data_IF_200065532611
#
_entry.id   IF_200065532611
#
_cell.length_a   1.000
_cell.length_b   1.000
_cell.length_c   1.000
_cell.angle_alpha   90.00
_cell.angle_beta   90.00
_cell.angle_gamma   90.00
#
_symmetry.space_group_name_H-M   'P 1'
#
loop_
_entity.id
_entity.type
_entity.pdbx_description
1 polymer ?
#
# COMPACT_ATOMS: atom_id res chain seq x y z
N UNK A 1 30.21 -47.21 29.65
CA UNK A 1 31.16 -47.18 28.92
C UNK A 1 30.95 -46.75 27.44
N UNK A 2 31.47 -45.85 26.68
CA UNK A 2 31.52 -46.18 25.27
C UNK A 2 29.88 -45.77 24.59
N UNK A 3 30.38 -43.86 24.52
CA UNK A 3 29.78 -43.30 23.56
C UNK A 3 30.22 -44.25 21.69
N UNK A 4 28.79 -43.27 21.59
CA UNK A 4 28.36 -44.19 19.65
C UNK A 4 28.41 -42.69 19.03
N UNK A 5 29.51 -41.85 18.83
CA UNK A 5 28.75 -40.77 17.87
C UNK A 5 28.75 -41.40 16.52
N UNK A 6 27.78 -40.94 16.06
CA UNK A 6 26.84 -40.82 14.47
C UNK A 6 26.99 -40.15 13.60
N UNK A 7 28.73 -40.15 12.61
CA UNK A 7 28.87 -39.08 12.00
C UNK A 7 28.16 -39.21 10.34
N UNK A 8 27.56 -38.17 10.23
CA UNK A 8 27.07 -38.11 8.85
C UNK A 8 27.88 -37.64 7.92
N UNK A 9 27.88 -38.37 7.02
CA UNK A 9 28.91 -38.80 5.28
C UNK A 9 28.71 -37.73 4.24
N UNK A 10 28.69 -36.75 4.19
CA UNK A 10 28.70 -36.15 3.14
C UNK A 10 29.06 -36.55 1.61
N UNK A 11 28.27 -37.15 0.88
CA UNK A 11 28.83 -37.60 -0.58
C UNK A 11 28.95 -35.99 -1.54
N UNK A 12 30.33 -35.93 -1.31
CA UNK A 12 31.12 -35.22 -2.50
C UNK A 12 30.43 -35.68 -4.27
N UNK A 13 29.58 -34.57 -4.83
CA UNK A 13 28.77 -34.77 -6.16
C UNK A 13 30.58 -34.56 -7.03
N UNK A 14 30.73 -35.62 -7.69
CA UNK A 14 31.64 -35.66 -8.68
C UNK A 14 31.44 -34.52 -9.92
N UNK A 15 32.04 -33.90 -10.42
CA UNK A 15 31.65 -33.05 -11.76
C UNK A 15 32.74 -33.94 -12.65
N UNK A 16 31.97 -34.17 -14.43
CA UNK A 16 32.43 -34.89 -15.18
C UNK A 16 34.00 -34.12 -15.82
N UNK A 17 35.30 -34.60 -15.95
CA UNK A 17 36.06 -34.39 -16.56
C UNK A 17 35.76 -34.11 -17.98
N UNK A 18 35.85 -32.93 -18.67
CA UNK A 18 35.86 -32.74 -20.14
C UNK A 18 37.41 -32.85 -20.96
N UNK A 19 37.56 -33.42 -21.68
CA UNK A 19 38.52 -34.30 -22.74
C UNK A 19 39.20 -32.59 -23.39
N UNK A 20 40.35 -32.60 -23.17
CA UNK A 20 41.17 -31.68 -24.13
C UNK A 20 42.10 -32.24 -24.83
N UNK A 21 41.43 -32.64 -26.21
CA UNK A 21 41.90 -32.85 -27.34
C UNK A 21 43.27 -31.66 -27.37
N UNK A 22 44.58 -32.04 -27.68
CA UNK A 22 45.15 -31.23 -29.08
C UNK A 22 46.93 -31.66 -28.44
N UNK A 23 47.58 -32.27 -29.18
CA UNK A 23 49.20 -32.92 -28.60
C UNK A 23 50.07 -31.85 -28.63
N UNK A 24 51.65 -32.49 -28.14
CA UNK A 24 52.87 -31.59 -27.68
C UNK A 24 53.63 -31.28 -28.63
N UNK A 25 54.36 -30.01 -28.16
CA UNK A 25 55.79 -29.91 -28.61
C UNK A 25 55.93 -28.41 -30.16
N UNK A 26 56.01 -27.68 -29.22
CA UNK A 26 57.47 -27.06 -30.15
C UNK A 26 58.03 -25.73 -29.56
N UNK A 27 59.30 -25.46 -29.11
CA UNK A 27 59.42 -24.71 -28.59
C UNK A 27 60.06 -23.44 -29.18
N UNK A 28 59.53 -22.20 -28.84
CA UNK A 28 60.26 -21.03 -29.74
C UNK A 28 60.34 -20.06 -27.82
N UNK A 29 61.78 -20.03 -28.02
CA UNK A 29 62.48 -19.21 -26.96
C UNK A 29 61.74 -17.87 -26.89
N UNK A 30 61.86 -17.70 -25.36
CA UNK A 30 62.02 -16.42 -24.65
C UNK A 30 63.03 -16.18 -23.63
N UNK A 31 64.39 -15.58 -24.10
CA UNK A 31 65.54 -14.99 -22.92
C UNK A 31 64.81 -13.64 -22.23
N UNK A 32 64.57 -14.08 -21.00
CA UNK A 32 64.76 -13.15 -19.71
C UNK A 32 65.40 -12.12 -19.55
N UNK A 33 64.81 -11.08 -20.03
CA UNK A 33 64.96 -9.73 -19.82
C UNK A 33 64.90 -9.76 -18.01
N UNK A 34 66.60 -9.39 -17.22
CA UNK A 34 66.67 -9.50 -15.87
C UNK A 34 66.12 -7.96 -15.48
N UNK A 35 65.37 -8.70 -14.69
CA UNK A 35 64.26 -7.41 -13.78
C UNK A 35 65.31 -7.00 -12.90
N UNK A 36 65.88 -5.61 -12.61
CA UNK A 36 66.39 -5.15 -11.95
C UNK A 36 65.39 -4.85 -10.65
N UNK A 37 65.39 -5.09 -9.84
CA UNK A 37 64.49 -4.62 -8.54
C UNK A 37 64.61 -3.55 -8.06
N UNK A 38 63.62 -3.02 -8.06
CA UNK A 38 62.91 -1.48 -7.49
C UNK A 38 62.26 -2.25 -6.88
N UNK A 39 62.11 -2.55 -5.22
CA UNK A 39 61.22 -2.19 -4.37
C UNK A 39 60.96 -0.82 -4.58
N UNK A 40 59.86 -0.47 -4.86
CA UNK A 40 59.32 0.80 -4.06
C UNK A 40 57.97 0.45 -3.82
N UNK A 41 56.96 0.51 -2.93
CA UNK A 41 55.81 0.78 -2.63
C UNK A 41 54.72 0.96 -3.68
N UNK A 42 54.40 -0.53 -3.65
CA UNK A 42 52.35 -0.55 -4.19
C UNK A 42 51.65 -0.67 -2.43
N UNK A 43 51.28 0.30 -2.20
CA UNK A 43 50.83 0.45 -0.88
C UNK A 43 49.08 0.71 -1.16
N UNK A 44 48.50 -0.29 -0.98
CA UNK A 44 46.72 -0.37 -1.11
C UNK A 44 45.64 0.53 -1.41
N UNK A 45 46.05 1.04 -2.78
CA UNK A 45 45.22 2.04 -3.47
C UNK A 45 43.89 1.36 -3.38
N UNK A 46 43.28 0.18 -3.77
CA UNK A 46 41.91 -0.70 -4.10
C UNK A 46 41.12 -0.32 -2.77
N UNK A 47 41.33 -0.46 -1.94
CA UNK A 47 40.39 -0.53 -0.50
C UNK A 47 39.97 0.73 0.19
N UNK A 48 40.98 1.80 -0.18
CA UNK A 48 41.00 3.23 0.24
C UNK A 48 39.23 3.90 -0.74
N UNK A 49 39.45 3.62 -1.84
CA UNK A 49 38.38 4.14 -2.89
C UNK A 49 36.86 3.52 -2.26
N UNK A 50 36.87 2.29 -1.92
CA UNK A 50 35.82 1.75 -1.43
C UNK A 50 35.07 2.30 -0.32
N UNK A 51 36.31 2.63 0.77
CA UNK A 51 35.86 3.30 1.86
C UNK A 51 35.56 4.50 2.11
N UNK A 52 35.85 5.13 1.43
CA UNK A 52 35.26 6.55 0.84
C UNK A 52 34.33 6.92 0.09
N UNK A 53 33.93 5.64 -0.57
CA UNK A 53 32.32 5.64 -1.59
C UNK A 53 31.42 4.94 -0.18
N UNK A 54 31.43 4.33 0.85
CA UNK A 54 30.87 4.13 1.98
C UNK A 54 30.72 4.90 2.72
N UNK A 55 31.71 5.77 3.03
CA UNK A 55 31.56 7.01 4.12
C UNK A 55 30.64 8.15 3.38
N UNK A 56 30.67 8.24 2.26
CA UNK A 56 30.30 9.31 1.78
C UNK A 56 28.81 9.09 1.54
N UNK A 57 28.48 7.81 1.49
CA UNK A 57 26.94 7.07 0.88
C UNK A 57 26.58 7.15 2.85
N UNK A 58 27.02 6.93 3.88
CA UNK A 58 26.60 7.03 4.80
C UNK A 58 26.68 8.41 5.52
N UNK A 59 27.19 8.96 5.21
CA UNK A 59 26.84 10.63 5.54
C UNK A 59 25.75 11.31 4.84
N UNK A 60 25.36 10.99 3.80
CA UNK A 60 24.36 11.24 2.64
C UNK A 60 23.40 10.09 3.85
N UNK A 61 23.11 9.07 3.99
CA UNK A 61 21.97 8.53 4.46
C UNK A 61 21.73 9.17 5.90
N UNK A 62 22.43 10.01 6.66
CA UNK A 62 22.63 10.70 8.07
C UNK A 62 22.16 12.18 8.36
N UNK A 63 22.13 12.51 7.07
CA UNK A 63 21.92 13.56 6.46
C UNK A 63 19.99 13.85 5.98
N UNK A 64 19.68 12.58 4.99
CA UNK A 64 18.46 11.94 5.08
C UNK A 64 17.62 11.97 6.09
N UNK A 65 18.31 10.67 6.95
CA UNK A 65 17.35 10.55 8.36
C UNK A 65 17.40 11.85 8.88
N UNK A 66 18.25 12.33 9.22
CA UNK A 66 18.28 13.96 10.26
C UNK A 66 17.06 14.75 9.48
N UNK A 67 17.16 14.87 8.06
CA UNK A 67 15.50 15.64 7.90
C UNK A 67 14.37 14.86 7.87
N UNK A 68 13.97 14.06 7.51
CA UNK A 68 12.97 13.11 7.65
C UNK A 68 12.53 12.73 9.22
N UNK A 69 13.94 12.92 10.34
CA UNK A 69 13.44 13.31 11.68
C UNK A 69 12.94 14.43 11.57
N UNK A 70 13.65 15.79 11.38
CA UNK A 70 12.91 17.05 11.49
C UNK A 70 11.25 16.74 11.42
N UNK A 71 11.40 16.74 9.93
CA UNK A 71 9.97 16.50 9.49
C UNK A 71 8.69 15.81 10.45
N UNK A 72 8.69 14.80 10.76
CA UNK A 72 8.39 13.49 12.00
C UNK A 72 8.35 14.23 12.94
N UNK A 73 9.22 14.73 13.82
CA UNK A 73 9.10 16.20 14.86
C UNK A 73 7.98 17.15 14.59
N UNK A 74 8.28 17.66 13.48
CA UNK A 74 7.02 19.25 13.08
C UNK A 74 5.46 18.06 13.03
N UNK A 75 5.37 17.09 12.21
CA UNK A 75 3.93 16.43 12.04
C UNK A 75 3.86 16.11 13.63
N UNK A 76 4.77 15.21 14.47
CA UNK A 76 4.08 14.69 15.59
C UNK A 76 3.61 16.36 16.61
N UNK A 77 4.24 17.31 16.49
CA UNK A 77 3.39 18.77 16.90
C UNK A 77 2.71 18.63 16.96
N UNK A 78 2.09 19.11 15.15
CA UNK A 78 0.91 19.48 14.61
C UNK A 78 0.15 18.37 14.91
N UNK A 79 0.43 17.62 14.95
CA UNK A 79 -0.84 16.04 15.73
C UNK A 79 -0.91 16.20 16.80
N UNK A 80 -0.11 16.52 17.62
CA UNK A 80 -0.42 17.13 19.21
C UNK A 80 -1.26 18.26 19.27
N UNK A 81 -1.18 18.97 18.47
CA UNK A 81 -1.31 20.56 18.66
C UNK A 81 -2.98 20.51 18.32
N UNK A 82 -3.10 19.58 17.11
CA UNK A 82 -4.29 19.47 17.08
C UNK A 82 -5.24 18.65 18.04
N UNK A 83 -4.52 18.02 18.65
CA UNK A 83 -5.15 16.88 19.68
C UNK A 83 -5.79 17.78 20.79
N UNK A 84 -4.91 18.85 20.98
CA UNK A 84 -4.87 19.53 22.40
C UNK A 84 -6.10 20.47 21.80
N UNK A 85 -5.90 21.28 20.63
CA UNK A 85 -6.95 22.29 20.37
C UNK A 85 -8.41 21.56 19.79
N UNK A 86 -8.84 20.44 19.75
CA UNK A 86 -9.37 19.50 19.59
C UNK A 86 -10.22 19.00 21.51
N UNK A 87 -9.11 18.96 22.30
CA UNK A 87 -9.47 18.55 23.47
C UNK A 87 -10.60 19.88 24.77
N UNK A 88 -9.70 20.85 24.20
CA UNK A 88 -9.63 22.14 24.62
C UNK A 88 -11.11 22.82 24.23
N UNK A 89 -11.09 23.10 23.12
CA UNK A 89 -12.41 23.24 22.04
C UNK A 89 -13.48 22.82 22.71
N UNK A 90 -14.30 22.97 23.39
CA UNK A 90 -15.61 23.08 23.85
C UNK A 90 -16.19 24.15 22.48
N UNK A 91 -16.85 23.59 21.24
CA UNK A 91 -16.64 23.85 20.05
C UNK A 91 -18.03 25.19 20.39
N UNK A 92 -17.24 26.26 20.10
CA UNK A 92 -17.90 27.63 19.84
C UNK A 92 -17.35 28.40 18.93
N UNK A 93 -18.32 28.12 17.87
CA UNK A 93 -18.29 28.70 16.08
C UNK A 93 -17.62 30.14 16.17
N UNK A 94 -16.40 30.48 16.04
CA UNK A 94 -16.18 31.64 15.90
C UNK A 94 -15.35 31.86 14.73
N UNK A 95 -15.51 31.97 13.36
CA UNK A 95 -14.90 33.18 12.59
C UNK A 95 -14.15 32.18 10.96
N UNK A 96 -14.62 31.36 10.72
CA UNK A 96 -14.58 31.95 8.81
C UNK A 96 -15.57 32.90 8.55
N UNK A 97 -15.36 33.65 8.08
CA UNK A 97 -16.50 34.73 7.38
C UNK A 97 -16.85 33.91 6.16
N UNK A 98 -17.82 33.19 6.07
CA UNK A 98 -18.88 33.20 4.91
C UNK A 98 -19.67 32.91 5.74
N UNK A 99 -21.05 32.55 4.91
CA UNK A 99 -22.71 32.49 5.56
C UNK A 99 -22.16 30.92 5.97
N UNK A 100 -21.95 30.96 7.53
CA UNK A 100 -22.14 29.32 8.20
C UNK A 100 -23.26 29.01 8.45
N UNK A 101 -23.51 27.95 7.77
CA UNK A 101 -25.29 27.42 7.92
C UNK A 101 -24.95 26.40 8.99
N UNK A 102 -25.57 26.77 10.29
CA UNK A 102 -25.96 26.38 11.53
C UNK A 102 -25.30 24.96 11.81
N UNK A 103 -23.74 24.65 11.49
CA UNK A 103 -23.19 23.46 11.55
C UNK A 103 -22.90 22.59 12.43
N UNK A 104 -23.72 22.42 13.25
CA UNK A 104 -23.71 21.68 14.21
C UNK A 104 -24.70 20.10 14.41
N UNK A 105 -25.85 20.44 13.22
CA UNK A 105 -26.72 19.39 12.82
C UNK A 105 -27.12 19.47 11.60
N UNK A 106 -26.66 18.70 10.71
CA UNK A 106 -26.92 17.76 9.69
C UNK A 106 -26.02 16.82 9.64
N UNK A 107 -26.09 16.07 10.33
CA UNK A 107 -25.43 14.38 10.66
C UNK A 107 -26.06 14.07 9.71
N UNK A 108 -25.88 13.71 8.25
CA UNK A 108 -26.17 12.57 7.52
C UNK A 108 -26.95 11.72 8.23
N UNK A 109 -28.10 11.69 7.57
CA UNK A 109 -29.13 10.43 8.60
C UNK A 109 -29.04 8.66 8.47
N UNK A 110 -26.97 8.21 7.38
CA UNK A 110 -27.29 7.26 7.21
C UNK A 110 -26.31 6.66 8.55
N UNK A 111 -26.44 5.40 8.88
CA UNK A 111 -25.58 4.65 10.26
C UNK A 111 -24.89 4.20 8.77
N UNK A 112 -23.56 4.03 9.46
CA UNK A 112 -22.76 3.36 8.55
C UNK A 112 -21.55 2.38 10.01
N UNK A 113 -21.54 0.98 9.40
CA UNK A 113 -21.66 0.71 8.08
C UNK A 113 -22.85 -0.20 7.92
N UNK A 114 -23.20 0.21 6.80
CA UNK A 114 -24.56 -0.60 6.55
C UNK A 114 -24.74 -1.69 6.67
N UNK A 115 -25.86 -2.72 6.81
CA UNK A 115 -25.81 -3.77 7.40
C UNK A 115 -27.30 -4.79 6.21
N UNK A 116 -28.00 -4.00 6.60
CA UNK A 116 -29.04 -4.12 5.44
C UNK A 116 -29.43 -3.56 4.18
N UNK A 117 -30.21 -4.36 3.15
CA UNK A 117 -30.38 -4.02 1.85
C UNK A 117 -31.31 -2.73 1.99
N UNK A 118 -32.62 -2.57 2.75
CA UNK A 118 -33.44 -1.54 3.01
C UNK A 118 -32.69 -0.16 3.20
N UNK A 119 -31.75 -0.23 4.42
CA UNK A 119 -31.22 1.02 4.59
C UNK A 119 -29.95 0.74 3.48
N UNK A 120 -29.80 0.08 2.67
CA UNK A 120 -28.74 0.91 1.77
C UNK A 120 -29.73 1.56 0.78
N UNK A 121 -31.03 1.13 0.28
CA UNK A 121 -32.30 1.60 -0.68
C UNK A 121 -32.65 2.82 -0.23
N UNK A 122 -32.53 3.08 1.27
CA UNK A 122 -33.04 4.46 1.90
C UNK A 122 -31.91 5.29 2.21
N UNK A 123 -30.61 4.89 1.70
CA UNK A 123 -29.26 5.86 1.57
C UNK A 123 -29.00 6.02 0.17
N UNK A 124 -29.19 5.21 -0.87
CA UNK A 124 -29.64 5.85 -1.85
C UNK A 124 -30.40 6.44 -2.43
N UNK A 125 -31.57 6.68 -1.66
CA UNK A 125 -32.73 7.72 -1.75
C UNK A 125 -31.94 8.88 -1.37
N UNK A 126 -31.50 8.74 0.14
CA UNK A 126 -32.04 10.42 0.54
C UNK A 126 -30.10 11.57 -0.23
N UNK A 127 -29.37 9.79 -0.91
CA UNK A 127 -27.96 10.55 -1.79
C UNK A 127 -28.25 10.96 -3.36
N UNK A 128 -29.23 11.04 -3.87
CA UNK A 128 -30.10 11.46 -4.51
C UNK A 128 -30.07 13.41 -4.49
N UNK A 129 -30.66 13.49 -3.64
CA UNK A 129 -30.14 15.05 -2.94
C UNK A 129 -28.78 15.36 -3.02
N UNK A 130 -28.45 16.90 -4.16
CA UNK A 130 -26.80 16.75 -3.95
C UNK A 130 -26.70 17.70 -2.73
N UNK A 131 -27.26 18.04 -1.04
CA UNK A 131 -26.70 18.15 -0.36
C UNK A 131 -26.42 16.89 0.74
N UNK A 132 -26.60 16.14 0.61
CA UNK A 132 -26.27 14.93 1.20
C UNK A 132 -25.63 14.43 0.69
N UNK A 133 -25.50 14.58 -1.16
CA UNK A 133 -24.33 13.68 -1.53
C UNK A 133 -23.33 14.29 -1.17
N UNK A 134 -23.44 15.73 -1.31
CA UNK A 134 -21.63 16.41 -0.67
C UNK A 134 -21.04 16.13 0.63
N UNK A 135 -22.37 16.19 1.69
CA UNK A 135 -21.88 15.42 3.14
C UNK A 135 -21.16 14.08 3.00
N UNK A 136 -22.16 13.65 2.08
CA UNK A 136 -21.38 12.19 2.03
C UNK A 136 -20.01 11.90 1.44
N UNK A 137 -19.71 12.54 0.79
CA UNK A 137 -18.56 12.73 -0.01
C UNK A 137 -17.48 13.35 0.80
N UNK A 138 -18.01 14.86 1.50
CA UNK A 138 -16.88 14.75 2.60
C UNK A 138 -16.63 13.44 4.08
N UNK A 139 -17.76 13.28 4.40
CA UNK A 139 -17.38 12.02 5.55
C UNK A 139 -16.76 10.88 4.80
N UNK A 140 -16.71 10.69 3.26
CA UNK A 140 -16.04 9.80 3.07
C UNK A 140 -14.42 10.11 2.91
N UNK A 141 -13.92 11.46 2.41
CA UNK A 141 -12.83 12.01 2.12
C UNK A 141 -12.40 11.93 3.25
N UNK A 142 -12.94 12.09 4.44
CA UNK A 142 -12.48 11.93 6.06
C UNK A 142 -11.61 10.71 5.79
N UNK A 143 -12.02 9.62 5.51
CA UNK A 143 -11.57 8.08 5.52
C UNK A 143 -9.64 8.01 5.46
N UNK A 144 -9.22 8.48 4.32
CA UNK A 144 -8.19 8.58 4.11
C UNK A 144 -7.45 7.40 3.73
N UNK A 145 -6.28 7.43 3.30
CA UNK A 145 -5.29 6.72 2.65
C UNK A 145 -4.24 6.99 2.23
N UNK A 146 -3.19 5.83 2.60
CA UNK A 146 -1.92 5.98 1.83
C UNK A 146 -1.60 6.15 0.11
N UNK A 147 -2.21 5.28 0.06
CA UNK A 147 -3.09 5.53 -1.47
C UNK A 147 -4.63 5.33 -1.92
N UNK A 148 -4.78 5.96 -3.20
CA UNK A 148 -5.83 6.01 -3.63
C UNK A 148 -6.81 4.34 -3.64
N UNK A 149 -6.11 3.54 -3.82
CA UNK A 149 -6.28 2.05 -3.79
C UNK A 149 -6.75 1.83 -2.46
N UNK A 150 -6.06 1.95 -1.20
CA UNK A 150 -6.16 1.81 -0.18
C UNK A 150 -6.94 3.00 0.45
N UNK A 151 -7.32 3.83 0.41
CA UNK A 151 -8.79 4.43 0.12
C UNK A 151 -10.21 3.82 0.15
N UNK A 152 -9.96 3.38 -1.12
CA UNK A 152 -11.28 3.22 -1.44
C UNK A 152 -11.66 1.86 -0.98
N UNK A 153 -10.83 0.97 -0.51
CA UNK A 153 -11.01 -0.42 0.21
C UNK A 153 -11.62 0.03 1.52
N UNK A 154 -11.24 1.09 2.27
CA UNK A 154 -11.00 1.68 3.78
C UNK A 154 -12.42 2.20 3.53
N UNK A 155 -13.07 3.38 2.30
CA UNK A 155 -14.18 3.67 2.31
C UNK A 155 -15.13 2.60 1.99
N UNK A 156 -14.87 1.27 1.50
CA UNK A 156 -15.59 0.01 1.29
C UNK A 156 -15.88 -0.95 2.17
N UNK A 157 -15.29 -0.66 3.62
CA UNK A 157 -15.27 -1.37 4.79
C UNK A 157 -15.99 -0.08 5.77
N UNK A 158 -16.08 1.04 5.56
CA UNK A 158 -16.45 1.75 6.56
C UNK A 158 -18.14 1.80 6.28
N UNK A 159 -18.51 2.00 5.08
CA UNK A 159 -19.83 2.14 3.78
C UNK A 159 -20.79 0.73 4.47
N UNK A 160 -20.15 -0.64 4.25
CA UNK A 160 -20.82 -1.61 3.75
C UNK A 160 -19.93 -3.25 4.49
N UNK A 161 -20.93 -3.43 5.27
CA UNK A 161 -20.63 -4.61 6.13
C UNK A 161 -20.25 -5.57 5.11
N UNK A 162 -19.51 -6.73 5.11
CA UNK A 162 -18.97 -8.06 4.41
C UNK A 162 -20.46 -8.63 3.98
N UNK A 163 -21.55 -8.97 5.33
CA UNK A 163 -22.44 -9.88 4.45
C UNK A 163 -23.40 -8.86 3.24
N UNK A 164 -23.57 -7.84 3.49
CA UNK A 164 -24.34 -6.71 2.70
C UNK A 164 -23.51 -6.84 1.03
N UNK A 165 -22.35 -6.68 1.28
CA UNK A 165 -21.20 -6.36 -0.04
C UNK A 165 -21.04 -7.76 -0.70
N UNK A 166 -21.54 -9.18 -0.01
CA UNK A 166 -21.48 -10.27 -0.79
C UNK A 166 -22.48 -10.30 -1.86
N UNK A 167 -23.89 -9.10 -1.74
CA UNK A 167 -25.18 -9.12 -2.47
C UNK A 167 -24.65 -8.26 -3.63
N UNK A 168 -23.93 -7.25 -3.40
CA UNK A 168 -23.25 -6.63 -4.45
C UNK A 168 -22.22 -7.32 -6.04
N UNK A 169 -22.23 -7.53 -7.02
CA UNK A 169 -21.29 -7.16 -8.18
C UNK A 169 -21.22 -5.82 -8.37
N UNK A 170 -20.28 -5.50 -8.82
CA UNK A 170 -19.84 -4.47 -10.32
C UNK A 170 -21.06 -3.88 -11.23
N UNK A 171 -21.16 -5.34 -11.75
CA UNK A 171 -22.28 -5.00 -13.48
C UNK A 171 -23.50 -5.52 -12.95
N UNK A 172 -24.27 -5.89 -11.94
CA UNK A 172 -25.30 -6.93 -11.64
C UNK A 172 -25.68 -7.82 -12.39
N UNK A 173 -24.36 -8.46 -13.09
CA UNK A 173 -24.61 -9.73 -14.16
C UNK A 173 -25.04 -10.89 -13.24
N UNK A 174 -26.00 -11.38 -13.13
CA UNK A 174 -26.27 -12.95 -13.05
C UNK A 174 -25.46 -14.06 -13.43
N UNK A 175 -24.82 -14.80 -12.76
CA UNK A 175 -23.89 -15.86 -12.88
C UNK A 175 -24.38 -17.01 -13.19
N UNK A 176 -25.22 -17.49 -12.27
CA UNK A 176 -26.15 -18.49 -12.38
C UNK A 176 -28.29 -17.63 -12.04
N UNK A 177 -28.56 -18.75 -12.41
CA UNK A 177 -30.24 -18.08 -12.21
C UNK A 177 -30.79 -17.65 -10.87
N UNK A 178 -29.83 -18.27 -9.85
CA UNK A 178 -30.35 -18.01 -8.61
C UNK A 178 -29.47 -17.69 -7.88
N UNK A 179 -28.32 -16.74 -8.37
CA UNK A 179 -27.57 -15.53 -7.79
C UNK A 179 -27.67 -14.38 -8.58
N UNK A 180 -28.63 -13.42 -8.58
CA UNK A 180 -29.06 -12.14 -8.55
C UNK A 180 -28.56 -11.45 -8.01
N UNK A 181 -26.90 -10.57 -7.96
CA UNK A 181 -26.96 -9.65 -7.36
C UNK A 181 -26.74 -8.02 -7.58
N UNK A 182 -26.87 -7.23 -7.20
CA UNK A 182 -27.10 -6.02 -7.33
C UNK A 182 -25.99 -5.59 -7.82
N UNK A 183 -26.63 -4.54 -8.98
CA UNK A 183 -25.17 -3.55 -9.47
C UNK A 183 -24.36 -2.38 -8.54
N UNK A 184 -23.27 -2.53 -8.50
CA UNK A 184 -22.57 -1.51 -7.75
C UNK A 184 -22.48 0.05 -8.42
N UNK A 185 -21.95 -0.48 -9.37
CA UNK A 185 -21.44 0.50 -10.36
C UNK A 185 -22.80 1.64 -10.67
N UNK A 186 -23.82 1.39 -10.23
CA UNK A 186 -24.96 2.12 -10.90
C UNK A 186 -25.65 2.87 -9.53
N UNK A 187 -24.72 3.06 -8.57
CA UNK A 187 -25.15 3.62 -7.29
C UNK A 187 -24.94 5.00 -6.69
N UNK A 188 -25.40 5.68 -6.27
CA UNK A 188 -25.00 6.78 -5.92
C UNK A 188 -24.07 7.09 -4.66
N UNK A 189 -23.85 6.02 -3.69
CA UNK A 189 -22.75 5.89 -2.67
C UNK A 189 -21.65 5.26 -3.60
N UNK A 190 -21.52 4.57 -4.65
CA UNK A 190 -20.47 4.45 -5.94
C UNK A 190 -19.91 6.05 -5.94
N UNK A 191 -20.87 6.37 -6.36
CA UNK A 191 -20.42 8.08 -7.22
C UNK A 191 -19.98 8.68 -6.14
N UNK A 192 -20.11 8.73 -5.00
CA UNK A 192 -19.86 9.21 -3.98
C UNK A 192 -18.20 9.22 -3.44
N UNK A 193 -18.06 7.66 -3.10
CA UNK A 193 -16.87 7.51 -2.98
C UNK A 193 -16.16 7.50 -3.85
N UNK A 194 -15.99 7.42 -5.95
CA UNK A 194 -15.38 8.08 -6.90
C UNK A 194 -15.04 9.58 -6.65
N UNK A 195 -15.71 10.62 -6.05
CA UNK A 195 -15.97 12.21 -5.87
C UNK A 195 -14.65 12.07 -4.69
N UNK A 196 -15.13 11.04 -3.68
CA UNK A 196 -14.33 11.72 -2.80
C UNK A 196 -12.58 11.15 -2.67
N UNK A 197 -12.42 9.94 -3.29
CA UNK A 197 -11.41 9.41 -3.82
C UNK A 197 -10.72 10.60 -5.36
N UNK A 198 -11.15 11.29 -5.45
CA UNK A 198 -11.04 12.11 -7.07
C UNK A 198 -10.08 13.23 -6.08
N UNK A 199 -10.78 13.55 -5.03
CA UNK A 199 -10.28 14.82 -4.22
C UNK A 199 -9.00 14.58 -3.88
N UNK A 200 -8.74 13.47 -3.26
CA UNK A 200 -7.19 12.81 -2.75
C UNK A 200 -6.37 12.50 -4.14
N UNK A 201 -6.86 12.17 -4.98
CA UNK A 201 -6.03 11.15 -6.20
C UNK A 201 -6.76 12.15 -7.41
N UNK A 202 -6.60 13.32 -8.00
CA UNK A 202 -6.69 13.92 -8.85
C UNK A 202 -6.62 13.30 -10.53
N UNK A 203 -5.91 11.92 -10.50
CA UNK A 203 -5.25 11.36 -11.87
C UNK A 203 -5.92 10.11 -11.64
N UNK A 204 -6.99 9.59 -10.75
CA UNK A 204 -7.88 8.60 -10.52
C UNK A 204 -8.51 7.85 -11.54
N UNK A 205 -8.32 7.25 -12.59
CA UNK A 205 -9.10 6.46 -13.78
C UNK A 205 -10.26 5.77 -13.20
N UNK A 206 -11.66 6.14 -14.21
CA UNK A 206 -12.96 5.13 -13.63
C UNK A 206 -13.03 4.17 -13.26
N UNK A 207 -11.75 3.07 -14.44
CA UNK A 207 -11.03 1.61 -14.73
C UNK A 207 -10.47 1.45 -13.62
N UNK A 208 -9.37 2.51 -12.98
CA UNK A 208 -8.93 2.11 -11.43
C UNK A 208 -9.67 2.11 -10.10
N UNK A 209 -10.15 2.77 -10.42
CA UNK A 209 -11.66 2.52 -9.13
C UNK A 209 -12.26 1.52 -9.54
N UNK A 210 -13.38 1.35 -10.53
CA UNK A 210 -13.99 -0.08 -10.77
C UNK A 210 -12.93 -1.19 -10.37
N UNK A 211 -11.96 -1.31 -10.67
CA UNK A 211 -10.98 -2.37 -10.92
C UNK A 211 -10.43 -3.02 -9.16
N UNK A 212 -10.54 -1.89 -7.96
CA UNK A 212 -10.48 -1.87 -6.88
C UNK A 212 -11.47 -2.72 -6.15
N UNK A 213 -12.73 -1.48 -6.82
CA UNK A 213 -14.30 -2.40 -6.37
C UNK A 213 -14.52 -3.29 -6.31
N UNK A 214 -14.24 -3.84 -7.93
CA UNK A 214 -14.54 -5.48 -8.36
C UNK A 214 -13.89 -6.73 -7.47
N UNK A 215 -12.30 -6.47 -7.43
CA UNK A 215 -11.30 -7.13 -6.54
C UNK A 215 -12.00 -7.33 -5.24
N UNK A 216 -12.49 -6.14 -4.28
CA UNK A 216 -13.12 -5.95 -3.62
C UNK A 216 -14.50 -7.07 -2.68
N UNK A 217 -15.21 -6.73 -3.67
CA UNK A 217 -16.80 -7.13 -3.75
C UNK A 217 -16.65 -8.65 -4.11
N UNK A 218 -15.24 -9.28 -4.91
CA UNK A 218 -15.21 -10.67 -5.21
C UNK A 218 -14.54 -11.66 -4.24
N UNK A 219 -14.20 -10.91 -3.14
CA UNK A 219 -13.51 -11.37 -2.03
C UNK A 219 -15.15 -11.67 -0.83
N UNK A 220 -15.50 -10.62 -0.80
CA UNK A 220 -16.89 -10.40 0.19
C UNK A 220 -16.90 -11.83 0.86
N UNK A 221 -17.47 -12.78 0.03
CA UNK A 221 -17.84 -14.09 0.69
C UNK A 221 -16.72 -14.23 1.49
N UNK A 222 -15.45 -14.50 1.16
CA UNK A 222 -14.27 -14.70 2.19
C UNK A 222 -14.03 -13.69 3.37
N UNK A 223 -14.36 -12.70 3.17
CA UNK A 223 -14.39 -11.76 4.78
C UNK A 223 -15.77 -11.84 5.18
N UNK A 224 -16.45 -12.75 4.95
CA UNK A 224 -17.82 -12.86 5.71
C UNK A 224 -17.66 -14.12 6.58
N UNK A 225 -16.71 -14.83 6.19
CA UNK A 225 -16.77 -16.44 6.80
C UNK A 225 -16.96 -17.38 5.96
N UNK A 226 -17.20 -16.99 4.57
CA UNK A 226 -17.12 -18.80 3.83
C UNK A 226 -16.31 -19.30 3.31
N UNK A 227 -16.93 -20.67 4.21
CA UNK A 227 -16.29 -21.99 3.88
C UNK A 227 -16.01 -22.35 2.57
N UNK A 228 -14.62 -22.96 1.92
CA UNK A 228 -15.05 -23.33 0.41
C UNK A 228 -15.42 -24.17 1.00
N UNK A 229 -16.67 -24.76 0.64
CA UNK A 229 -17.64 -26.09 0.09
C UNK A 229 -16.48 -26.84 -0.92
N UNK A 230 -15.40 -27.51 -0.42
CA UNK A 230 -14.50 -28.85 -1.11
C UNK A 230 -14.85 -29.29 -2.65
#
# INVERSE_FOLDING_TARGET
MMSASGAVQYHQLQVPQGENLFPPHISRRYTPLRAHQHAQNDVTMQGDNEHILKDIAIRKMTEMLSQVLVVVKEVSRDVQFIKSELADGKITPASCEGPLPDTVQQMLPIQLPITSEDDFNKAELLLKNEPDRQKMIARLALVGGTTSTCMIRRMLVTVLTNSLACKFNWAGKKRTPHDSKQPFKDTMMQDCMFAAARQYDRHLTQQAFSDTVKKWLRYAPWRAGGKKNN
#
